data_IF_435643340147
#
_entry.id   IF_435643340147
#
_cell.length_a   1.000
_cell.length_b   1.000
_cell.length_c   1.000
_cell.angle_alpha   90.00
_cell.angle_beta   90.00
_cell.angle_gamma   90.00
#
_symmetry.space_group_name_H-M   'P 1'
#
loop_
_entity.id
_entity.type
_entity.pdbx_description
1 polymer ?
#
# COMPACT_ATOMS: atom_id res chain seq x y z
N UNK A 1 5.66 6.26 6.78
CA UNK A 1 5.82 6.58 5.26
C UNK A 1 4.48 7.63 4.87
N UNK A 2 3.47 6.80 4.85
CA UNK A 2 2.11 7.77 4.39
C UNK A 2 2.49 9.62 5.39
N UNK A 3 2.64 9.43 6.73
CA UNK A 3 2.92 10.51 7.63
C UNK A 3 3.37 11.81 7.38
N UNK A 4 4.72 11.30 6.81
CA UNK A 4 6.02 12.05 7.12
C UNK A 4 6.66 11.90 5.74
N UNK A 5 6.91 11.46 5.12
CA UNK A 5 7.91 10.89 3.81
C UNK A 5 7.39 11.71 2.72
N UNK A 6 5.48 10.77 2.73
CA UNK A 6 5.04 11.10 1.29
C UNK A 6 4.81 12.60 1.15
N UNK A 7 4.50 13.00 2.49
CA UNK A 7 4.14 15.16 2.72
C UNK A 7 5.17 15.61 2.08
N UNK A 8 6.33 15.28 2.44
CA UNK A 8 7.30 16.00 2.49
C UNK A 8 7.87 15.80 1.43
N UNK A 9 7.65 14.81 0.47
CA UNK A 9 8.53 15.16 -0.70
C UNK A 9 7.63 15.45 -1.71
N UNK A 10 5.86 15.10 -1.82
CA UNK A 10 4.93 15.47 -2.52
C UNK A 10 4.10 16.72 -2.24
N UNK A 11 4.16 17.08 -1.67
CA UNK A 11 3.26 17.85 -0.86
C UNK A 11 2.10 17.15 -0.31
N UNK A 12 0.62 18.06 0.09
CA UNK A 12 -0.53 17.52 0.49
C UNK A 12 -0.24 17.01 1.95
N UNK A 13 -1.46 16.34 2.62
CA UNK A 13 -1.79 16.33 4.30
C UNK A 13 -1.57 14.95 4.20
N UNK A 14 -0.89 14.09 5.47
CA UNK A 14 -1.13 12.67 5.57
C UNK A 14 -2.40 11.97 5.05
N UNK A 15 -3.51 12.72 5.29
CA UNK A 15 -4.77 11.45 4.74
C UNK A 15 -5.03 11.81 3.09
N UNK A 16 -4.13 12.41 2.62
CA UNK A 16 -3.83 12.04 0.85
C UNK A 16 -3.48 11.11 0.98
N UNK A 17 -2.69 10.36 1.30
CA UNK A 17 -2.03 8.89 0.88
C UNK A 17 -2.49 8.04 2.05
N UNK A 18 -3.09 6.82 1.28
CA UNK A 18 -3.83 5.33 1.35
C UNK A 18 -2.89 4.47 0.94
N UNK A 19 -2.19 3.56 1.91
CA UNK A 19 -2.26 1.92 1.40
C UNK A 19 -3.20 1.16 1.81
N UNK A 20 -3.37 0.49 0.76
CA UNK A 20 -4.64 -0.07 0.54
C UNK A 20 -4.27 -1.95 -0.01
N UNK A 21 -4.56 -2.66 0.92
CA UNK A 21 -4.24 -4.28 0.29
C UNK A 21 -5.77 -4.78 -0.05
N UNK A 22 -5.61 -5.14 -1.76
CA UNK A 22 -6.56 -5.72 -2.47
C UNK A 22 -6.41 -7.32 -2.84
N UNK A 23 -7.34 -8.47 -2.64
CA UNK A 23 -7.01 -9.40 -3.50
C UNK A 23 -7.48 -9.22 -4.99
N UNK A 24 -6.36 -9.38 -5.62
CA UNK A 24 -6.73 -9.40 -7.13
C UNK A 24 -6.58 -11.15 -7.69
N UNK A 25 -7.84 -11.74 -7.90
CA UNK A 25 -7.47 -13.40 -8.35
C UNK A 25 -6.97 -14.27 -6.76
N UNK A 26 -6.04 -14.65 -6.87
CA UNK A 26 -5.35 -15.48 -6.50
C UNK A 26 -4.02 -14.69 -5.59
N UNK A 27 -3.77 -13.21 -6.25
CA UNK A 27 -2.77 -12.58 -5.54
C UNK A 27 -3.31 -11.52 -4.57
N UNK A 28 -2.35 -10.96 -3.65
CA UNK A 28 -2.43 -9.75 -3.05
C UNK A 28 -1.83 -9.10 -3.43
N UNK A 29 -2.35 -7.73 -4.15
CA UNK A 29 -1.98 -6.64 -4.14
C UNK A 29 -1.64 -5.35 -3.00
N UNK A 30 -0.53 -4.51 -3.33
CA UNK A 30 -0.86 -3.27 -2.59
C UNK A 30 -0.81 -2.17 -3.64
N UNK A 31 -2.03 -1.33 -2.80
CA UNK A 31 -2.12 0.15 -4.08
C UNK A 31 -1.67 1.17 -2.71
N UNK A 32 -1.18 2.23 -3.77
CA UNK A 32 -0.81 3.50 -2.58
C UNK A 32 -2.20 4.64 -3.26
N UNK A 33 -2.79 4.64 -2.46
CA UNK A 33 -3.87 5.67 -3.33
C UNK A 33 -3.41 7.14 -2.80
N UNK A 34 -3.74 7.98 -3.68
CA UNK A 34 -2.78 9.25 -3.80
C UNK A 34 -4.05 10.19 -3.98
N UNK A 35 -4.74 11.17 -3.53
CA UNK A 35 -5.48 12.31 -3.50
C UNK A 35 -5.29 13.24 -5.09
N UNK A 36 -5.87 13.15 -5.94
CA UNK A 36 -5.66 13.61 -7.43
C UNK A 36 -5.22 15.19 -6.93
N UNK A 37 -5.21 15.68 -5.45
CA UNK A 37 -4.84 17.24 -5.82
C UNK A 37 -3.26 17.25 -5.23
N UNK A 38 -3.16 16.32 -4.94
CA UNK A 38 -1.38 16.04 -5.00
C UNK A 38 -0.91 16.00 -6.46
N UNK A 39 0.06 16.74 -6.85
CA UNK A 39 0.32 16.87 -8.13
C UNK A 39 1.62 16.24 -8.04
N UNK A 40 1.59 15.02 -8.82
CA UNK A 40 2.10 13.86 -9.21
C UNK A 40 2.47 13.82 -11.22
N UNK A 41 4.29 14.12 -11.06
CA UNK A 41 4.25 14.03 -12.42
C UNK A 41 4.55 12.92 -12.97
N UNK A 42 5.29 11.55 -12.63
CA UNK A 42 5.30 10.63 -12.46
C UNK A 42 4.83 9.44 -11.22
N UNK A 43 4.13 8.53 -11.65
CA UNK A 43 3.51 7.72 -10.90
C UNK A 43 5.05 6.51 -10.47
N UNK A 44 5.97 6.11 -11.43
CA UNK A 44 6.92 5.19 -11.35
C UNK A 44 7.83 5.95 -10.96
N UNK A 45 8.04 6.76 -10.44
CA UNK A 45 9.18 7.79 -9.55
C UNK A 45 8.46 7.65 -8.06
N UNK A 46 7.03 7.58 -7.99
CA UNK A 46 6.65 7.43 -6.56
C UNK A 46 6.99 6.08 -6.30
N UNK A 47 6.12 5.00 -7.09
CA UNK A 47 6.39 3.57 -6.83
C UNK A 47 8.22 3.49 -6.40
N UNK A 48 8.91 3.96 -7.07
CA UNK A 48 10.16 3.47 -7.04
C UNK A 48 10.40 4.17 -5.51
N UNK A 49 10.02 5.52 -5.10
CA UNK A 49 10.59 6.18 -3.75
C UNK A 49 10.04 4.91 -3.09
N UNK A 50 8.87 4.78 -3.02
CA UNK A 50 7.58 4.36 -1.89
C UNK A 50 8.35 3.26 -1.33
N UNK A 51 9.04 2.05 -2.89
CA UNK A 51 9.46 0.78 -2.01
C UNK A 51 10.69 0.52 -1.53
N UNK A 52 11.01 1.46 -2.08
CA UNK A 52 13.42 2.39 -1.15
C UNK A 52 12.75 2.82 0.20
N UNK A 53 11.40 3.07 0.20
CA UNK A 53 11.28 3.88 1.59
C UNK A 53 10.75 2.52 2.89
N UNK A 54 9.80 1.84 2.01
CA UNK A 54 10.00 0.70 2.44
C UNK A 54 10.82 -0.17 3.10
N UNK A 55 11.57 -0.59 2.25
CA UNK A 55 12.81 -1.68 2.13
C UNK A 55 13.91 -0.90 3.51
N UNK A 56 14.13 0.25 3.16
CA UNK A 56 15.08 1.29 4.56
C UNK A 56 14.15 0.16 6.37
N UNK A 57 12.77 0.44 6.17
CA UNK A 57 11.96 0.53 7.44
C UNK A 57 11.82 -0.80 8.09
N UNK A 58 11.62 -2.05 7.42
CA UNK A 58 11.27 -3.59 7.25
C UNK A 58 12.37 -4.45 7.10
N UNK A 59 13.36 -4.55 7.74
CA UNK A 59 14.22 -5.05 7.64
C UNK A 59 13.86 -6.54 8.40
N UNK A 60 13.11 -7.40 8.24
CA UNK A 60 12.98 -8.83 8.59
C UNK A 60 11.58 -8.91 8.76
N UNK A 61 10.52 -8.19 8.03
CA UNK A 61 9.29 -8.69 8.39
C UNK A 61 8.66 -9.54 6.91
N UNK A 62 7.47 -10.52 6.86
CA UNK A 62 7.04 -11.49 6.02
C UNK A 62 5.99 -10.79 5.19
N UNK A 63 5.97 -9.60 5.08
CA UNK A 63 4.97 -8.73 4.55
C UNK A 63 6.11 -8.22 3.47
N UNK A 64 7.79 -8.30 3.94
CA UNK A 64 8.67 -7.94 2.61
C UNK A 64 8.85 -9.00 1.46
N UNK A 65 8.54 -10.31 1.95
CA UNK A 65 8.54 -11.75 1.36
C UNK A 65 7.98 -11.20 0.24
N UNK A 66 6.43 -10.73 0.21
CA UNK A 66 5.39 -11.36 -0.82
C UNK A 66 5.75 -9.69 -1.37
N UNK A 67 5.95 -9.27 -0.78
CA UNK A 67 5.49 -7.59 -2.12
C UNK A 67 6.88 -7.31 -2.91
N UNK A 68 7.92 -8.39 -2.52
CA UNK A 68 9.70 -8.25 -3.18
C UNK A 68 9.74 -9.66 -4.28
N UNK A 69 8.59 -10.52 -3.85
CA UNK A 69 8.74 -11.83 -4.79
C UNK A 69 7.97 -11.27 -6.17
N UNK A 70 7.00 -10.65 -6.43
CA UNK A 70 6.52 -9.68 -7.55
C UNK A 70 6.74 -8.21 -7.78
N UNK A 71 7.65 -8.00 -8.68
CA UNK A 71 7.74 -6.71 -8.74
C UNK A 71 6.78 -5.93 -9.59
N UNK A 72 5.20 -6.72 -9.91
CA UNK A 72 4.41 -5.67 -10.03
C UNK A 72 3.29 -5.42 -8.52
N UNK A 73 3.88 -5.89 -7.52
CA UNK A 73 2.72 -5.79 -6.53
C UNK A 73 2.16 -4.22 -5.54
N UNK A 74 2.87 -3.27 -6.27
CA UNK A 74 2.49 -1.95 -5.68
C UNK A 74 2.08 -1.31 -6.54
N UNK A 75 0.96 -0.55 -6.55
CA UNK A 75 0.11 0.11 -8.10
C UNK A 75 0.13 1.31 -7.37
N UNK A 76 0.50 2.43 -8.21
CA UNK A 76 -0.15 4.00 -7.61
C UNK A 76 -1.99 3.78 -8.24
N UNK A 77 -2.84 4.49 -7.09
CA UNK A 77 -4.20 4.73 -7.98
C UNK A 77 -4.01 6.57 -7.74
N UNK A 78 -4.81 7.10 -8.34
CA UNK A 78 -5.25 8.20 -8.33
C UNK A 78 -6.98 8.50 -7.96
N UNK A 79 -6.58 8.43 -6.76
CA UNK A 79 -8.45 8.42 -6.32
C UNK A 79 -8.50 9.15 -5.00
N UNK A 80 -9.48 9.59 -4.44
CA UNK A 80 -9.90 9.82 -3.63
C UNK A 80 -9.36 8.84 -2.43
N UNK A 81 -8.92 9.06 -1.08
CA UNK A 81 -8.19 8.08 -0.29
C UNK A 81 -9.95 7.24 0.51
N UNK A 82 -10.08 6.08 0.51
CA UNK A 82 -11.50 5.52 0.97
C UNK A 82 -11.43 6.30 2.45
N UNK A 83 -12.49 6.55 2.78
CA UNK A 83 -12.79 6.60 3.82
C UNK A 83 -13.48 5.33 4.92
N UNK A 84 -11.75 4.28 5.56
CA UNK A 84 -12.11 3.35 6.05
C UNK A 84 -13.21 2.84 7.10
N UNK A 85 -14.14 2.52 7.17
CA UNK A 85 -14.89 2.54 8.90
C UNK A 85 -14.34 2.10 9.90
N UNK A 86 -12.95 1.86 9.62
CA UNK A 86 -12.11 1.66 11.27
C UNK A 86 -11.10 2.31 10.97
N UNK A 87 -10.72 3.23 11.81
CA UNK A 87 -9.98 4.61 12.22
C UNK A 87 -8.81 3.71 13.14
N UNK A 88 -8.72 2.49 13.02
CA UNK A 88 -7.98 1.93 13.78
C UNK A 88 -7.04 1.06 12.81
N UNK A 89 -5.50 1.00 12.83
CA UNK A 89 -4.46 0.18 12.32
C UNK A 89 -4.45 -1.00 12.78
N UNK A 90 -4.81 -1.64 12.28
CA UNK A 90 -4.67 -3.23 13.13
C UNK A 90 -3.38 -3.85 12.03
N UNK A 91 -2.08 -3.90 12.81
CA UNK A 91 -1.30 -3.69 12.13
C UNK A 91 -0.89 -5.00 11.34
N UNK A 92 -1.91 -6.58 11.67
CA UNK A 92 -2.49 -7.63 10.58
C UNK A 92 -3.47 -8.08 11.24
N UNK A 93 -4.39 -8.24 10.20
CA UNK A 93 -5.63 -9.17 10.07
C UNK A 93 -5.81 -10.06 8.81
N UNK A 94 -5.31 -10.86 9.40
CA UNK A 94 -5.51 -12.69 8.65
C UNK A 94 -6.99 -13.08 8.54
N UNK A 95 -7.46 -12.88 7.66
CA UNK A 95 -8.84 -13.61 7.44
C UNK A 95 -8.68 -15.02 7.32
N UNK A 96 -9.50 -16.27 8.31
CA UNK A 96 -9.00 -17.36 7.92
C UNK A 96 -9.87 -18.04 6.42
N UNK A 97 -8.71 -18.12 5.48
CA UNK A 97 -9.08 -18.96 4.14
C UNK A 97 -10.22 -20.04 5.02
N UNK A 98 -11.62 -20.20 4.80
CA UNK A 98 -12.32 -21.40 4.96
C UNK A 98 -11.75 -22.41 3.75
N UNK A 99 -10.90 -23.63 4.37
CA UNK A 99 -10.68 -24.80 3.64
C UNK A 99 -11.38 -26.13 3.08
N UNK A 100 -12.50 -25.69 2.11
CA UNK A 100 -13.57 -26.75 2.07
C UNK A 100 -12.86 -27.69 1.84
N UNK A 101 -12.86 -28.58 2.94
CA UNK A 101 -12.86 -30.15 2.70
C UNK A 101 -13.97 -30.73 1.96
N UNK A 102 -13.33 -31.08 0.54
CA UNK A 102 -14.42 -32.29 -0.09
C UNK A 102 -13.22 -32.86 -0.82
N UNK A 103 -13.31 -34.47 -0.75
CA UNK A 103 -14.12 -35.61 -0.70
C UNK A 103 -13.75 -36.37 -1.30
#
# INVERSE_FOLDING_TARGET
LLEVALPTRYGGAPTDYQFVEAEEGARTVLKLVIHPRVAIADAGEVKAYVLRELEKRTAGGRLMTDIWRDSDTLHIERTQPYLTGSAKIQPLHVVPSRMKASG
#
